data_IF_047231186026
#
_entry.id   IF_047231186026
#
_cell.length_a   1.000
_cell.length_b   1.000
_cell.length_c   1.000
_cell.angle_alpha   90.00
_cell.angle_beta   90.00
_cell.angle_gamma   90.00
#
_symmetry.space_group_name_H-M   'P 1'
#
loop_
_entity.id
_entity.type
_entity.pdbx_description
1 polymer ?
#
# COMPACT_ATOMS: atom_id res chain seq x y z
N UNK A 1 2.34 7.42 -14.48
CA UNK A 1 1.03 6.48 -14.29
C UNK A 1 0.21 5.95 -13.33
N UNK A 2 -0.64 5.76 -13.27
CA UNK A 2 -1.79 5.25 -12.44
C UNK A 2 -1.29 3.48 -12.24
N UNK A 3 -1.21 3.23 -10.90
CA UNK A 3 -1.66 1.74 -10.61
C UNK A 3 -2.90 1.65 -9.92
N UNK A 4 -3.68 0.81 -10.11
CA UNK A 4 -5.11 0.88 -9.51
C UNK A 4 -4.68 -0.98 -9.34
N UNK A 5 -5.28 -1.18 -7.90
CA UNK A 5 -5.29 -2.24 -6.80
C UNK A 5 -6.50 -2.71 -6.45
N UNK A 6 -7.44 -3.45 -6.99
CA UNK A 6 -8.86 -3.67 -6.04
C UNK A 6 -9.05 -4.69 -5.88
N UNK A 7 -8.73 -5.42 -3.91
CA UNK A 7 -8.94 -6.47 -3.61
C UNK A 7 -10.20 -6.12 -2.35
N UNK A 8 -9.91 -7.54 -1.53
CA UNK A 8 -10.67 -7.28 -0.14
C UNK A 8 -9.76 -7.83 0.53
N UNK A 9 -9.66 -7.17 1.79
CA UNK A 9 -8.95 -7.08 2.74
C UNK A 9 -9.58 -8.50 4.14
N UNK A 10 -8.91 -9.32 3.70
CA UNK A 10 -9.29 -10.61 4.98
C UNK A 10 -9.87 -10.33 6.27
N UNK A 11 -10.88 -10.86 6.48
CA UNK A 11 -11.46 -10.20 8.24
C UNK A 11 -10.26 -10.88 9.30
N UNK A 12 -9.58 -11.61 9.14
CA UNK A 12 -8.89 -12.40 9.66
C UNK A 12 -7.30 -12.00 9.41
N UNK A 13 -6.86 -10.82 8.13
CA UNK A 13 -6.03 -10.91 8.57
C UNK A 13 -5.30 -9.72 9.48
N UNK A 14 -3.72 -9.77 9.93
CA UNK A 14 -2.85 -9.19 10.92
C UNK A 14 -2.18 -8.46 9.72
N UNK A 15 -2.16 -8.48 8.42
CA UNK A 15 -1.53 -7.52 7.13
C UNK A 15 -1.45 -8.07 6.16
N UNK A 16 -1.74 -6.70 5.41
CA UNK A 16 -1.89 -7.39 3.50
C UNK A 16 -0.32 -5.86 3.14
N UNK A 17 0.35 -6.20 1.66
CA UNK A 17 0.93 -5.50 0.98
C UNK A 17 1.18 -5.50 -0.15
N UNK A 18 1.02 -4.44 -0.83
CA UNK A 18 1.08 -3.96 -2.04
C UNK A 18 2.77 -3.81 -2.59
N UNK A 19 3.57 -4.44 -3.06
CA UNK A 19 5.04 -3.75 -3.22
C UNK A 19 4.75 -3.73 -4.76
N UNK A 20 5.14 -2.24 -5.37
CA UNK A 20 5.70 -2.14 -6.51
C UNK A 20 7.34 -2.57 -6.66
N UNK A 21 7.83 -2.69 -8.21
CA UNK A 21 8.82 -3.57 -8.02
C UNK A 21 9.57 -2.73 -9.59
N UNK A 22 10.88 -2.72 -9.18
CA UNK A 22 12.20 -2.23 -10.41
C UNK A 22 12.94 -3.34 -10.51
N UNK A 23 13.00 -4.36 -11.45
CA UNK A 23 13.66 -5.23 -11.36
C UNK A 23 13.64 -6.55 -10.53
N UNK A 24 14.36 -6.51 -9.22
CA UNK A 24 14.81 -7.25 -7.95
C UNK A 24 14.23 -6.12 -6.87
N UNK A 25 14.10 -4.69 -7.14
CA UNK A 25 14.27 -3.85 -6.02
C UNK A 25 12.54 -3.49 -5.99
N UNK A 26 12.18 -3.81 -4.53
CA UNK A 26 10.96 -3.30 -4.17
C UNK A 26 11.13 -1.57 -3.79
N UNK A 27 10.82 -0.64 -4.75
CA UNK A 27 10.34 0.59 -4.71
C UNK A 27 9.49 1.07 -4.61
N UNK A 28 8.35 0.50 -3.93
CA UNK A 28 7.21 0.88 -2.77
C UNK A 28 6.93 -0.52 -2.02
N UNK A 29 7.35 -0.34 -0.85
CA UNK A 29 6.28 -1.44 0.27
C UNK A 29 5.11 -0.74 0.36
N UNK A 30 3.94 -1.19 0.42
CA UNK A 30 3.02 -0.67 1.01
C UNK A 30 2.20 -1.57 1.90
N UNK A 31 2.32 -1.53 3.14
CA UNK A 31 1.74 -2.51 4.23
C UNK A 31 1.00 -1.83 5.14
N UNK A 32 -0.09 -2.36 4.77
CA UNK A 32 -1.03 -2.19 6.13
C UNK A 32 -1.29 -3.28 6.83
N UNK A 33 -0.99 -2.53 8.49
CA UNK A 33 -0.55 -3.28 9.62
C UNK A 33 -1.95 -3.57 10.68
N UNK A 34 -2.40 -4.55 11.18
CA UNK A 34 -3.90 -4.63 12.47
C UNK A 34 -3.13 -4.86 13.42
N UNK A 35 -1.95 -4.83 13.98
CA UNK A 35 -1.25 -5.21 15.36
C UNK A 35 -1.70 -4.30 16.23
N UNK A 36 -2.13 -5.15 17.78
CA UNK A 36 -2.31 -4.05 19.06
C UNK A 36 -3.21 -3.48 19.47
N UNK A 37 -4.30 -3.60 18.71
CA UNK A 37 -5.57 -2.70 18.62
C UNK A 37 -5.19 -1.69 17.53
N UNK A 38 -4.28 -1.03 16.99
CA UNK A 38 -4.21 -0.29 16.16
C UNK A 38 -4.07 -0.44 14.78
N UNK A 39 -4.45 0.33 14.12
CA UNK A 39 -4.60 0.21 12.78
C UNK A 39 -3.41 1.33 11.97
N UNK A 40 -2.18 0.82 10.98
CA UNK A 40 -1.97 1.61 10.13
C UNK A 40 -0.79 0.89 9.12
N UNK A 41 -0.59 1.75 8.40
CA UNK A 41 0.07 1.63 7.17
C UNK A 41 1.80 1.63 7.29
N UNK A 42 2.48 1.30 6.98
CA UNK A 42 4.49 0.95 6.86
C UNK A 42 4.01 0.53 5.32
N UNK A 43 5.42 2.28 5.11
CA UNK A 43 6.06 2.01 4.35
C UNK A 43 7.50 2.31 4.40
N UNK A 44 8.01 1.12 3.27
CA UNK A 44 9.28 1.61 3.16
C UNK A 44 10.03 1.01 1.58
N UNK A 45 11.43 1.02 1.32
CA UNK A 45 11.73 0.48 -0.14
C UNK A 45 12.76 -0.73 0.42
N UNK A 46 12.94 -1.88 -0.54
CA UNK A 46 13.95 -2.56 -0.27
C UNK A 46 14.63 -2.85 -1.87
N UNK A 47 16.12 -2.30 -1.79
CA UNK A 47 17.02 -2.15 -2.18
C UNK A 47 18.55 -2.96 -2.15
N UNK A 48 18.71 -4.16 -3.06
CA UNK A 48 19.95 -5.09 -3.23
C UNK A 48 19.35 -5.84 -2.29
N UNK A 49 17.96 -6.24 -1.95
CA UNK A 49 17.87 -7.36 -0.57
C UNK A 49 17.86 -6.63 0.85
N UNK A 50 18.13 -4.90 0.96
CA UNK A 50 17.87 -4.72 2.35
C UNK A 50 16.88 -3.36 2.49
N UNK A 51 16.28 -4.27 3.51
CA UNK A 51 15.22 -2.99 3.90
C UNK A 51 15.57 -1.47 4.54
N UNK A 52 14.71 -0.01 4.17
CA UNK A 52 15.26 0.93 4.63
C UNK A 52 14.81 1.28 6.02
N UNK A 53 14.62 2.31 6.38
CA UNK A 53 14.02 2.65 7.96
C UNK A 53 12.61 2.99 7.19
N UNK A 54 11.50 2.25 8.21
CA UNK A 54 10.01 1.87 8.55
C UNK A 54 9.29 3.63 8.59
N UNK A 55 8.40 3.65 7.67
CA UNK A 55 7.81 4.75 8.05
C UNK A 55 6.06 4.41 7.89
N UNK A 56 5.86 4.92 8.95
CA UNK A 56 4.38 4.57 10.18
C UNK A 56 3.56 5.64 9.92
N UNK A 57 1.66 5.61 9.31
CA UNK A 57 0.81 6.41 9.14
C UNK A 57 -0.42 5.64 9.88
N UNK A 58 -0.71 6.33 10.32
CA UNK A 58 -1.94 5.59 11.45
C UNK A 58 -3.47 5.92 11.23
N UNK A 59 -3.67 6.81 10.20
CA UNK A 59 -4.57 7.20 9.58
C UNK A 59 -4.84 5.88 8.38
N UNK A 60 -5.31 4.85 8.34
CA UNK A 60 -5.64 3.52 7.63
C UNK A 60 -7.00 3.74 7.08
N UNK A 61 -7.08 3.76 5.90
CA UNK A 61 -8.20 3.06 5.28
C UNK A 61 -8.50 1.92 5.14
N UNK A 62 -8.61 1.03 5.42
CA UNK A 62 -7.83 -0.40 5.18
C UNK A 62 -9.36 -1.25 6.09
N UNK A 63 -9.89 -1.42 6.35
CA UNK A 63 -11.09 -1.79 7.52
C UNK A 63 -11.00 -3.37 6.94
N UNK A 64 -11.00 -4.71 8.02
CA UNK A 64 -10.77 -6.07 7.69
C UNK A 64 -11.99 -6.44 6.66
N UNK A 65 -12.18 -7.18 6.34
CA UNK A 65 -13.09 -7.60 5.65
C UNK A 65 -13.86 -6.69 4.35
N UNK A 66 -13.63 -5.13 4.23
CA UNK A 66 -14.13 -4.46 3.18
C UNK A 66 -13.14 -4.63 1.77
N UNK A 67 -14.06 -4.30 0.72
CA UNK A 67 -13.81 -4.17 -0.33
C UNK A 67 -12.65 -2.87 -0.69
N UNK A 68 -11.16 -2.76 -1.21
CA UNK A 68 -10.82 -1.60 -1.51
C UNK A 68 -10.09 -1.24 -2.85
N UNK A 69 -10.41 0.04 -2.93
CA UNK A 69 -9.47 0.58 -4.50
C UNK A 69 -8.66 0.74 -3.97
N UNK A 70 -7.00 0.81 -4.32
CA UNK A 70 -5.80 1.25 -3.96
C UNK A 70 -5.63 2.20 -5.59
N UNK A 71 -5.48 3.06 -5.57
CA UNK A 71 -4.39 3.81 -6.22
C UNK A 71 -3.07 4.39 -6.18
N UNK A 72 -2.24 4.35 -7.33
CA UNK A 72 -1.15 4.79 -6.89
C UNK A 72 -0.41 5.47 -8.08
N UNK A 73 -0.56 6.61 -7.92
CA UNK A 73 0.09 7.67 -9.01
C UNK A 73 1.60 7.61 -8.61
N UNK A 74 1.82 7.37 -9.72
CA UNK A 74 3.45 7.32 -9.94
C UNK A 74 4.03 8.61 -10.53
N UNK A 75 4.80 9.67 -10.36
CA UNK A 75 5.31 10.51 -10.59
C UNK A 75 6.80 10.66 -10.64
N UNK A 76 7.54 11.15 -11.58
CA UNK A 76 9.18 11.13 -11.88
C UNK A 76 10.13 11.46 -10.40
N UNK A 77 9.15 12.17 -9.65
CA UNK A 77 9.58 12.55 -7.96
C UNK A 77 8.88 12.05 -6.76
N UNK A 78 7.51 11.56 -7.24
CA UNK A 78 6.89 10.86 -6.40
C UNK A 78 5.96 10.13 -6.34
N UNK A 79 5.58 8.91 -4.91
CA UNK A 79 4.21 8.82 -5.11
C UNK A 79 3.05 9.14 -4.29
N UNK A 80 2.05 9.31 -5.13
CA UNK A 80 0.91 9.74 -4.26
C UNK A 80 -0.03 8.55 -4.31
N UNK A 81 -0.49 8.28 -2.99
CA UNK A 81 -1.89 6.73 -2.94
C UNK A 81 -2.66 7.74 -2.54
N UNK A 82 -4.28 6.93 -3.19
CA UNK A 82 -5.72 7.40 -3.03
C UNK A 82 -6.11 5.77 -2.65
N UNK A 83 -6.59 6.10 -1.35
CA UNK A 83 -7.67 4.77 -1.33
C UNK A 83 -8.85 5.05 -0.91
N UNK A 84 -9.78 4.57 -1.87
CA UNK A 84 -11.45 4.12 -1.92
C UNK A 84 -11.95 2.90 -1.41
N UNK A 85 -12.80 2.64 -0.49
CA UNK A 85 -13.21 1.34 0.35
C UNK A 85 -14.73 2.22 0.13
N UNK A 86 -15.44 0.41 -0.22
CA UNK A 86 -16.95 0.62 -0.18
C UNK A 86 -17.35 0.41 1.32
N UNK A 87 -18.65 0.91 1.79
CA UNK A 87 -19.75 0.49 2.85
C UNK A 87 -20.83 0.90 2.78
N UNK A 88 -20.99 -0.81 2.34
CA UNK A 88 -22.13 -0.84 2.07
C UNK A 88 -22.79 -0.65 0.41
N UNK A 89 -23.90 -0.09 0.19
CA UNK A 89 -24.04 0.22 -1.18
C UNK A 89 -23.73 2.16 -1.54
N UNK A 90 -22.66 2.47 -0.88
CA UNK A 90 -22.07 3.72 -0.53
C UNK A 90 -20.55 3.67 -0.89
N UNK A 91 -19.64 4.47 -1.54
CA UNK A 91 -18.85 4.71 -1.86
C UNK A 91 -18.42 5.61 -0.63
N UNK A 92 -16.97 5.30 -0.10
CA UNK A 92 -16.40 5.99 0.98
C UNK A 92 -14.78 6.56 0.24
N UNK A 93 -14.56 7.57 -0.17
CA UNK A 93 -13.44 7.82 -0.52
C UNK A 93 -12.35 8.57 0.46
N UNK A 94 -11.60 7.79 0.89
CA UNK A 94 -11.01 8.30 1.99
C UNK A 94 -9.10 8.90 0.95
N UNK A 95 -9.31 10.46 1.23
CA UNK A 95 -8.19 10.94 0.02
C UNK A 95 -7.14 10.94 1.21
N UNK A 96 -6.03 9.95 1.19
CA UNK A 96 -4.55 10.28 2.02
C UNK A 96 -3.80 10.38 1.14
N UNK A 97 -3.39 12.05 0.95
CA UNK A 97 -2.51 12.63 0.15
C UNK A 97 -1.09 12.34 0.95
N UNK A 98 -0.68 10.96 0.32
CA UNK A 98 0.69 10.90 0.55
C UNK A 98 1.58 11.27 -0.39
N UNK A 99 2.72 11.74 -0.01
CA UNK A 99 3.96 12.30 -0.98
C UNK A 99 5.35 11.89 -0.49
N UNK A 100 5.67 10.92 -1.33
CA UNK A 100 7.06 10.15 -1.49
C UNK A 100 8.13 10.73 -2.31
N UNK A 101 9.00 11.13 -2.18
CA UNK A 101 10.29 11.81 -3.35
C UNK A 101 11.42 10.27 -3.05
N UNK A 102 11.11 9.65 -4.63
CA UNK A 102 11.96 8.69 -4.49
C UNK A 102 12.65 8.88 -5.79
N UNK A 103 13.80 8.88 -5.84
CA UNK A 103 14.85 9.43 -6.81
C UNK A 103 14.22 7.91 -8.44
N UNK A 104 14.23 9.07 -9.42
CA UNK A 104 14.47 7.76 -10.78
C UNK A 104 12.91 6.98 -10.54
N UNK A 105 11.64 7.24 -10.69
CA UNK A 105 10.91 5.75 -11.43
C UNK A 105 10.20 6.24 -12.47
N UNK A 106 11.25 5.64 -13.51
CA UNK A 106 10.96 5.71 -14.41
C UNK A 106 10.10 4.12 -14.95
N UNK A 107 10.48 3.16 -14.71
CA UNK A 107 9.63 2.39 -15.11
C UNK A 107 8.98 0.88 -13.56
N UNK A 108 8.10 1.15 -13.60
CA UNK A 108 7.73 -0.31 -12.23
C UNK A 108 7.20 -1.16 -13.09
N UNK A 109 7.59 -2.40 -13.01
CA UNK A 109 7.52 -3.14 -14.08
C UNK A 109 6.70 -4.46 -13.51
N UNK A 110 6.53 -4.36 -12.19
CA UNK A 110 5.00 -5.68 -11.39
C UNK A 110 4.90 -5.02 -10.40
N UNK A 111 3.11 -5.32 -10.14
CA UNK A 111 2.69 -5.19 -8.89
C UNK A 111 2.96 -6.19 -8.31
N UNK A 112 2.86 -6.82 -7.21
CA UNK A 112 2.59 -7.58 -6.20
C UNK A 112 1.87 -7.81 -4.98
N UNK A 113 1.07 -8.32 -4.88
CA UNK A 113 0.16 -8.23 -3.84
C UNK A 113 -0.14 -9.76 -3.27
N UNK A 114 0.53 -9.71 -1.33
CA UNK A 114 0.41 -10.63 -1.12
C UNK A 114 -0.29 -10.37 0.45
N UNK A 115 -1.51 -11.31 0.74
CA UNK A 115 -2.04 -11.16 1.84
C UNK A 115 -0.93 -12.52 2.80
N UNK A 116 -0.68 -11.86 3.93
CA UNK A 116 0.49 -13.01 4.84
C UNK A 116 -0.39 -13.37 6.00
N UNK A 117 -0.95 -14.40 5.88
CA UNK A 117 -1.64 -15.19 7.34
C UNK A 117 -0.62 -15.83 7.74
N UNK A 118 -0.42 -14.97 9.18
CA UNK A 118 0.47 -15.92 10.45
C UNK A 118 -0.57 -16.73 11.08
N UNK A 119 -0.49 -17.69 11.41
CA UNK A 119 -1.39 -18.75 11.99
C UNK A 119 -0.44 -18.11 13.55
#
# INVERSE_FOLDING_TARGET
MIVTVCGRVSPHSSRFQVDLMHGSDIVLHFNPRYAGGSEYVVHNTCQYGHWGSEERKYETPFPRGQMFALQILVTQETYKVIVSYFIINMELQAYLHYKYSVNNIMTIFTVITKSMYYR
#
